data_IF_401059283615
#
_entry.id   IF_401059283615
#
_cell.length_a   1.000
_cell.length_b   1.000
_cell.length_c   1.000
_cell.angle_alpha   90.00
_cell.angle_beta   90.00
_cell.angle_gamma   90.00
#
_symmetry.space_group_name_H-M   'P 1'
#
loop_
_entity.id
_entity.type
_entity.pdbx_description
1 polymer ?
#
# COMPACT_ATOMS: atom_id res chain seq x y z
N UNK A 1 -23.59 5.63 -86.39
CA UNK A 1 -22.94 4.83 -86.89
C UNK A 1 -22.62 3.50 -86.40
N UNK A 2 -22.46 2.65 -87.18
CA UNK A 2 -22.02 1.27 -87.23
C UNK A 2 -20.70 0.98 -86.48
N UNK A 3 -20.76 -0.21 -85.91
CA UNK A 3 -20.62 -1.00 -85.91
C UNK A 3 -19.14 -2.05 -86.61
N UNK A 4 -18.11 -2.33 -85.68
CA UNK A 4 -17.55 -3.86 -85.97
C UNK A 4 -17.08 -4.53 -84.50
N UNK A 5 -17.35 -5.60 -84.98
CA UNK A 5 -17.37 -6.65 -83.78
C UNK A 5 -15.86 -7.24 -83.94
N UNK A 6 -15.15 -7.82 -83.51
CA UNK A 6 -13.72 -8.64 -83.70
C UNK A 6 -13.60 -9.65 -82.96
N UNK A 7 -13.93 -11.01 -82.86
CA UNK A 7 -13.73 -11.85 -82.17
C UNK A 7 -12.41 -12.65 -83.05
N UNK A 8 -11.59 -12.97 -82.01
CA UNK A 8 -10.61 -13.59 -82.18
C UNK A 8 -10.52 -14.54 -80.86
N UNK A 9 -9.53 -15.73 -81.14
CA UNK A 9 -9.80 -17.11 -80.32
C UNK A 9 -8.70 -17.33 -79.12
N UNK A 10 -9.39 -17.95 -78.62
CA UNK A 10 -8.62 -18.78 -77.46
C UNK A 10 -7.23 -19.76 -77.70
N UNK A 11 -6.09 -19.39 -77.34
CA UNK A 11 -5.15 -20.55 -77.61
C UNK A 11 -4.97 -20.71 -75.98
N UNK A 12 -5.53 -21.84 -75.73
CA UNK A 12 -5.19 -22.77 -74.42
C UNK A 12 -3.68 -23.62 -74.55
N UNK A 13 -2.95 -22.80 -73.62
CA UNK A 13 -1.62 -23.46 -73.53
C UNK A 13 -1.58 -24.36 -72.21
N UNK A 14 -1.80 -25.66 -71.76
CA UNK A 14 -1.70 -26.55 -70.90
C UNK A 14 0.11 -26.63 -70.69
N UNK A 15 0.73 -25.54 -69.87
CA UNK A 15 1.65 -26.46 -69.05
C UNK A 15 1.47 -26.98 -67.67
N UNK A 16 2.31 -28.27 -68.49
CA UNK A 16 1.99 -29.57 -66.90
C UNK A 16 3.85 -29.12 -66.05
N UNK A 17 3.41 -28.45 -64.90
CA UNK A 17 4.74 -28.24 -64.19
C UNK A 17 4.48 -29.03 -63.10
N UNK A 18 5.11 -30.47 -63.09
CA UNK A 18 5.48 -31.21 -62.22
C UNK A 18 7.05 -30.50 -61.42
N UNK A 19 6.17 -29.90 -60.21
CA UNK A 19 6.72 -29.15 -59.28
C UNK A 19 7.01 -30.46 -57.70
N UNK A 20 8.60 -31.00 -58.13
CA UNK A 20 8.85 -31.64 -56.96
C UNK A 20 8.83 -31.28 -55.48
N UNK A 21 7.51 -31.28 -54.75
CA UNK A 21 7.47 -30.91 -53.19
C UNK A 21 8.60 -31.35 -52.21
N UNK A 22 9.41 -30.37 -51.96
CA UNK A 22 10.33 -30.52 -51.12
C UNK A 22 9.58 -28.80 -49.93
N UNK A 23 8.90 -29.37 -49.58
CA UNK A 23 8.16 -29.08 -48.45
C UNK A 23 9.20 -29.66 -47.14
N UNK A 24 9.97 -29.02 -46.50
CA UNK A 24 10.93 -29.26 -45.12
C UNK A 24 9.20 -29.68 -44.01
N UNK A 25 9.29 -31.01 -43.64
CA UNK A 25 8.50 -31.33 -42.53
C UNK A 25 8.75 -30.49 -41.60
N UNK A 26 7.60 -29.88 -41.15
CA UNK A 26 7.06 -29.10 -39.95
C UNK A 26 7.28 -29.92 -38.76
N UNK A 27 8.51 -29.17 -38.03
CA UNK A 27 8.21 -29.49 -36.41
C UNK A 27 7.45 -29.50 -36.11
N UNK A 28 6.53 -31.13 -35.64
CA UNK A 28 5.57 -30.55 -34.50
C UNK A 28 5.87 -29.42 -33.42
N UNK A 29 5.11 -28.52 -33.01
CA UNK A 29 5.65 -27.20 -32.32
C UNK A 29 5.98 -27.60 -30.88
N UNK A 30 7.20 -28.36 -30.39
CA UNK A 30 7.50 -28.72 -29.31
C UNK A 30 6.68 -28.32 -28.62
N UNK A 31 5.40 -28.74 -27.60
CA UNK A 31 4.74 -28.33 -26.30
C UNK A 31 5.83 -27.87 -25.36
N UNK A 32 6.29 -26.30 -25.84
CA UNK A 32 6.57 -26.10 -24.44
C UNK A 32 5.80 -26.05 -23.53
N UNK A 33 6.34 -27.40 -22.32
CA UNK A 33 5.93 -27.69 -21.31
C UNK A 33 6.20 -26.41 -20.14
N UNK A 34 4.53 -25.51 -20.25
CA UNK A 34 4.68 -24.44 -19.51
C UNK A 34 4.83 -25.31 -18.30
N UNK A 35 5.87 -25.25 -17.98
CA UNK A 35 6.20 -25.78 -15.97
C UNK A 35 5.39 -24.41 -15.40
N UNK A 36 4.49 -25.24 -15.08
CA UNK A 36 2.93 -24.37 -14.18
C UNK A 36 3.74 -24.31 -12.85
N UNK A 37 4.61 -23.40 -13.00
CA UNK A 37 5.31 -23.21 -11.73
C UNK A 37 3.60 -22.53 -10.51
N UNK A 38 3.50 -23.57 -10.32
CA UNK A 38 2.88 -23.39 -8.83
C UNK A 38 3.22 -22.46 -8.37
N UNK A 39 3.31 -21.24 -7.86
CA UNK A 39 3.88 -20.46 -6.72
C UNK A 39 3.14 -21.29 -5.57
N UNK A 40 4.46 -21.74 -5.03
CA UNK A 40 4.61 -22.19 -3.71
C UNK A 40 4.62 -20.96 -2.50
N UNK A 41 3.24 -21.01 -2.22
CA UNK A 41 3.02 -20.11 -1.12
C UNK A 41 4.17 -20.03 0.21
N UNK A 42 5.41 -20.14 -0.21
CA UNK A 42 6.48 -20.20 1.01
C UNK A 42 5.93 -20.02 2.49
N UNK A 43 5.91 -20.69 3.99
CA UNK A 43 5.44 -20.38 5.13
C UNK A 43 6.41 -19.02 5.14
N UNK A 44 5.46 -18.12 5.84
CA UNK A 44 5.92 -16.98 6.37
C UNK A 44 7.33 -16.98 7.40
N UNK A 45 8.17 -15.92 7.43
CA UNK A 45 9.04 -16.48 7.77
C UNK A 45 8.96 -16.65 9.71
N UNK A 46 9.78 -16.97 10.24
CA UNK A 46 9.26 -17.19 11.40
C UNK A 46 9.05 -15.18 12.19
N UNK A 47 9.83 -14.80 12.34
CA UNK A 47 9.72 -13.44 12.82
C UNK A 47 8.63 -12.67 12.44
N UNK A 48 7.93 -13.27 11.22
CA UNK A 48 6.46 -12.84 10.46
C UNK A 48 5.98 -13.27 11.06
N UNK A 49 5.83 -14.41 11.34
CA UNK A 49 4.41 -16.04 11.97
C UNK A 49 4.17 -15.21 13.61
N UNK A 50 5.67 -14.50 14.12
CA UNK A 50 5.69 -13.88 15.84
C UNK A 50 4.61 -12.65 15.55
N UNK A 51 5.24 -12.60 14.61
CA UNK A 51 4.41 -10.85 14.26
C UNK A 51 2.86 -10.61 14.60
N UNK A 52 2.51 -11.82 13.31
CA UNK A 52 1.34 -12.15 13.07
C UNK A 52 0.11 -12.52 14.28
N UNK A 53 0.94 -13.84 15.10
CA UNK A 53 0.61 -13.58 16.13
C UNK A 53 0.21 -12.56 17.33
N UNK A 54 1.00 -11.67 17.41
CA UNK A 54 1.34 -10.67 18.69
C UNK A 54 0.02 -9.72 17.94
N UNK A 55 -0.25 -9.45 16.52
CA UNK A 55 -0.74 -8.51 15.93
C UNK A 55 -2.02 -9.12 16.00
N UNK A 56 -2.27 -10.59 15.86
CA UNK A 56 -3.89 -10.97 16.65
C UNK A 56 -3.91 -10.77 18.02
N UNK A 57 -3.00 -11.21 19.11
CA UNK A 57 -3.36 -11.08 20.36
C UNK A 57 -3.76 -9.71 20.17
N UNK A 58 -3.95 -8.57 19.71
CA UNK A 58 -4.11 -7.07 20.14
C UNK A 58 -5.32 -7.09 19.20
N UNK A 59 -6.35 -8.23 18.99
CA UNK A 59 -7.76 -8.25 18.30
C UNK A 59 -7.77 -7.07 17.14
N UNK A 60 -6.21 -7.17 16.41
CA UNK A 60 -6.80 -6.27 14.83
C UNK A 60 -7.78 -7.16 13.72
N UNK A 61 -8.46 -6.66 13.08
CA UNK A 61 -8.73 -7.72 11.94
C UNK A 61 -8.26 -7.22 10.81
N UNK A 62 -6.85 -8.01 10.77
CA UNK A 62 -6.13 -8.31 9.66
C UNK A 62 -6.26 -9.39 8.51
N UNK A 63 -5.62 -8.97 7.54
CA UNK A 63 -4.92 -10.56 6.35
C UNK A 63 -3.89 -10.31 6.05
N UNK A 64 -2.82 -11.29 6.10
CA UNK A 64 -1.74 -11.48 5.32
C UNK A 64 -1.83 -10.52 3.89
N UNK A 65 -0.61 -10.28 3.62
CA UNK A 65 -0.33 -10.15 2.08
C UNK A 65 0.73 -10.73 1.34
N UNK A 66 0.29 -11.37 0.18
CA UNK A 66 1.81 -12.13 -0.14
C UNK A 66 3.10 -11.12 -0.42
N UNK A 67 4.22 -12.00 -0.15
CA UNK A 67 5.07 -11.13 -0.71
C UNK A 67 5.57 -10.84 -1.87
N UNK A 68 5.66 -9.30 -2.28
CA UNK A 68 6.05 -8.79 -3.83
C UNK A 68 6.87 -7.99 -3.57
N UNK A 69 7.91 -8.24 -4.79
CA UNK A 69 9.49 -7.28 -5.00
C UNK A 69 8.92 -6.92 -6.25
N UNK A 70 8.95 -5.40 -6.26
CA UNK A 70 8.86 -4.60 -7.57
C UNK A 70 9.81 -3.95 -8.27
N UNK A 71 10.88 -4.46 -7.44
CA UNK A 71 12.66 -4.03 -8.29
C UNK A 71 12.82 -2.62 -7.64
N UNK A 72 14.03 -2.01 -8.05
CA UNK A 72 14.57 -0.46 -7.43
C UNK A 72 14.19 -0.21 -6.08
N UNK A 73 14.07 -1.33 -5.15
CA UNK A 73 14.24 -1.25 -3.75
C UNK A 73 12.95 -0.90 -3.36
N UNK A 74 11.94 -1.10 -4.03
CA UNK A 74 10.08 -1.25 -3.52
C UNK A 74 9.80 -2.91 -3.53
N UNK A 75 9.10 -3.24 -2.37
CA UNK A 75 8.76 -4.60 -2.53
C UNK A 75 7.52 -4.75 -0.85
N UNK A 76 6.74 -5.32 -1.20
CA UNK A 76 5.70 -5.18 0.04
C UNK A 76 6.00 -6.41 0.72
N UNK A 77 6.92 -6.87 1.25
CA UNK A 77 6.99 -8.07 2.06
C UNK A 77 7.09 -8.30 3.31
N UNK A 78 6.61 -9.32 3.89
CA UNK A 78 5.77 -9.41 5.83
C UNK A 78 4.73 -8.33 5.78
N UNK A 79 3.99 -7.99 4.87
CA UNK A 79 3.12 -6.96 4.72
C UNK A 79 1.68 -7.88 5.22
N UNK A 80 0.93 -6.86 5.83
CA UNK A 80 -0.76 -6.82 6.19
C UNK A 80 -1.46 -5.97 5.42
N UNK A 81 -2.69 -6.83 5.06
CA UNK A 81 -4.11 -5.58 5.37
C UNK A 81 -4.42 -5.32 6.51
N UNK A 82 -4.99 -4.43 7.32
CA UNK A 82 -5.70 -3.93 8.40
C UNK A 82 -7.27 -3.83 7.81
N UNK A 83 -8.16 -4.58 8.25
CA UNK A 83 -9.09 -3.94 7.96
C UNK A 83 -10.24 -3.29 9.14
N UNK A 84 -9.52 -3.21 10.31
CA UNK A 84 -9.59 -2.48 11.99
C UNK A 84 -8.73 -2.81 12.59
N UNK A 85 -8.58 -2.20 13.77
CA UNK A 85 -7.96 -1.63 15.23
C UNK A 85 -9.00 -1.68 16.76
N UNK A 86 -8.19 -2.15 17.24
CA UNK A 86 -9.09 -2.97 18.42
C UNK A 86 -8.96 -1.35 19.62
N UNK A 87 -9.79 -0.77 19.81
CA UNK A 87 -9.75 0.37 20.77
C UNK A 87 -10.06 -0.44 22.47
N UNK A 88 -10.33 0.02 23.29
CA UNK A 88 -10.14 -0.29 24.54
C UNK A 88 -11.62 -1.00 24.41
N UNK A 89 -12.63 0.11 24.21
CA UNK A 89 -14.27 -0.21 24.12
C UNK A 89 -14.92 -0.94 22.51
N UNK A 90 -13.93 -0.40 21.90
CA UNK A 90 -14.86 0.13 20.22
C UNK A 90 -13.68 -0.63 19.77
N UNK A 91 -14.00 -0.48 17.95
CA UNK A 91 -13.49 -0.90 16.96
C UNK A 91 -13.35 0.42 16.05
N UNK A 92 -12.17 0.44 16.01
CA UNK A 92 -11.41 1.80 15.32
C UNK A 92 -11.38 1.62 13.80
N UNK A 93 -12.20 1.80 12.95
CA UNK A 93 -12.20 1.94 11.06
C UNK A 93 -10.62 2.67 10.74
N UNK A 94 -9.94 2.07 9.91
CA UNK A 94 -9.32 2.95 8.88
C UNK A 94 -9.41 3.08 7.50
N UNK A 95 -9.12 4.37 6.88
CA UNK A 95 -9.51 4.84 5.32
C UNK A 95 -8.27 4.79 5.01
N UNK A 96 -8.15 4.18 3.85
CA UNK A 96 -7.16 4.93 2.69
C UNK A 96 -5.44 4.20 3.31
N UNK A 97 -5.68 2.89 3.76
CA UNK A 97 -4.72 2.48 4.60
C UNK A 97 -4.33 1.25 3.38
N UNK A 98 -3.31 1.42 2.68
CA UNK A 98 -2.29 0.35 1.91
C UNK A 98 -2.04 -1.21 2.75
N UNK A 99 -1.15 -1.95 2.35
CA UNK A 99 -0.08 -3.06 2.62
C UNK A 99 1.00 -2.20 3.72
N UNK A 100 0.88 -2.69 4.80
CA UNK A 100 1.71 -2.30 5.96
C UNK A 100 3.02 -3.39 6.35
N UNK A 101 4.01 -3.45 6.70
CA UNK A 101 4.49 -4.24 7.59
C UNK A 101 4.39 -4.74 8.47
N UNK A 102 4.39 -6.11 8.61
CA UNK A 102 3.71 -6.72 10.31
C UNK A 102 3.83 -5.91 11.62
N UNK A 103 5.27 -5.33 11.62
CA UNK A 103 5.90 -4.81 12.74
C UNK A 103 5.28 -3.40 12.80
N UNK A 104 5.23 -2.57 11.53
CA UNK A 104 4.37 -1.57 11.66
C UNK A 104 2.79 -1.04 11.97
N UNK A 105 2.69 -2.37 11.64
CA UNK A 105 0.98 -2.56 11.80
C UNK A 105 0.69 -3.01 13.49
N UNK A 106 1.69 -3.92 14.15
CA UNK A 106 1.33 -3.90 15.54
C UNK A 106 1.69 -2.57 16.04
N UNK A 107 3.31 -1.76 16.12
CA UNK A 107 3.22 -0.78 16.53
C UNK A 107 2.18 0.42 16.75
N UNK A 108 1.42 0.83 14.99
CA UNK A 108 0.62 1.15 14.78
C UNK A 108 -0.78 0.96 15.84
N UNK A 109 -1.03 -0.29 15.96
CA UNK A 109 -2.46 -1.36 16.48
C UNK A 109 -2.20 -0.47 18.42
N UNK A 110 -1.23 -0.34 18.82
CA UNK A 110 -0.65 0.17 19.89
C UNK A 110 -0.64 1.43 20.23
N UNK A 111 0.06 2.32 18.91
CA UNK A 111 -0.40 4.03 19.33
C UNK A 111 -2.00 4.15 19.01
N UNK A 112 -2.66 3.38 18.14
CA UNK A 112 -3.79 3.70 18.01
C UNK A 112 -4.66 3.71 19.04
N UNK A 113 -4.51 2.65 20.00
CA UNK A 113 -5.33 2.35 20.96
C UNK A 113 -5.21 3.09 22.17
N UNK A 114 -3.43 3.30 23.09
CA UNK A 114 -2.84 3.87 23.85
C UNK A 114 -2.81 5.37 23.92
N UNK A 115 -1.87 5.78 22.47
CA UNK A 115 -2.21 6.83 22.20
C UNK A 115 -2.60 7.83 21.53
N UNK A 116 -3.48 7.53 20.59
CA UNK A 116 -4.73 8.16 20.19
C UNK A 116 -6.31 8.09 20.69
N UNK A 117 -6.48 7.46 20.86
CA UNK A 117 -7.96 7.46 21.43
C UNK A 117 -7.90 7.54 23.02
N UNK A 118 -7.31 6.64 23.46
CA UNK A 118 -7.26 7.22 25.24
C UNK A 118 -6.80 9.17 25.06
N UNK A 119 -6.10 9.61 24.65
CA UNK A 119 -6.00 11.03 24.04
C UNK A 119 -7.49 11.57 23.75
N UNK A 120 -7.94 10.90 22.69
CA UNK A 120 -8.81 11.57 22.52
C UNK A 120 -10.16 11.26 23.72
N UNK A 121 -10.23 10.34 24.28
CA UNK A 121 -11.53 9.98 25.10
C UNK A 121 -11.21 11.32 26.71
N UNK A 122 -9.88 11.57 27.03
CA UNK A 122 -9.34 11.78 27.85
C UNK A 122 -9.43 13.57 27.60
N UNK A 123 -9.25 14.33 26.47
CA UNK A 123 -8.94 15.60 26.13
C UNK A 123 -9.89 16.22 25.40
N UNK A 124 -10.66 15.16 23.94
CA UNK A 124 -11.87 15.96 23.63
C UNK A 124 -13.06 15.29 23.90
N UNK A 125 -12.88 14.33 24.93
CA UNK A 125 -14.29 13.70 25.75
C UNK A 125 -15.04 12.75 24.73
N UNK A 126 -14.23 12.37 23.94
CA UNK A 126 -15.10 11.50 23.04
C UNK A 126 -14.13 10.45 22.19
N UNK A 127 -14.51 9.20 22.22
CA UNK A 127 -13.60 8.26 21.47
C UNK A 127 -13.40 8.54 19.78
N UNK A 128 -12.41 7.47 19.56
CA UNK A 128 -12.17 7.54 18.17
C UNK A 128 -12.73 6.68 17.30
N UNK A 129 -13.59 6.90 16.58
CA UNK A 129 -14.49 5.52 15.48
C UNK A 129 -13.46 5.31 14.29
N UNK A 130 -12.69 6.19 14.06
CA UNK A 130 -12.15 6.12 12.73
C UNK A 130 -10.94 6.90 12.48
N UNK A 131 -9.99 6.31 12.04
CA UNK A 131 -8.51 7.08 12.02
C UNK A 131 -8.27 7.00 10.40
N UNK A 132 -8.44 8.27 9.96
CA UNK A 132 -8.32 8.67 8.65
C UNK A 132 -6.36 8.85 8.01
N UNK A 133 -6.07 7.83 6.74
CA UNK A 133 -4.88 7.76 6.32
C UNK A 133 -4.39 8.86 4.99
N UNK A 134 -3.86 8.27 4.77
CA UNK A 134 -2.93 9.35 3.52
C UNK A 134 -2.07 8.00 2.61
N UNK A 135 -1.88 6.80 3.43
CA UNK A 135 -1.65 5.97 2.82
C UNK A 135 -0.14 4.94 3.29
N UNK A 136 -0.20 4.14 2.59
CA UNK A 136 1.14 3.31 3.66
C UNK A 136 2.44 3.02 2.66
N UNK A 137 2.10 2.62 1.20
CA UNK A 137 3.25 2.05 0.76
C UNK A 137 2.59 2.93 -1.05
N UNK A 138 3.87 3.35 -1.37
CA UNK A 138 4.30 4.20 -2.43
C UNK A 138 5.99 3.99 -2.82
N UNK A 139 6.05 3.21 -3.93
CA UNK A 139 7.08 3.19 -4.73
C UNK A 139 8.17 4.60 -4.99
N UNK A 140 7.98 5.54 -4.21
CA UNK A 140 9.05 6.69 -4.62
C UNK A 140 10.57 7.51 -3.87
N UNK A 141 11.52 7.85 -4.24
CA UNK A 141 12.13 8.41 -3.54
C UNK A 141 11.62 9.77 -2.27
N UNK A 142 12.28 10.19 -1.32
CA UNK A 142 12.13 11.02 -0.58
C UNK A 142 12.35 12.27 -0.98
N UNK A 143 11.40 13.28 -1.50
CA UNK A 143 11.03 14.18 -1.89
C UNK A 143 12.79 15.23 -2.10
N UNK A 144 13.02 15.30 -2.89
CA UNK A 144 14.69 16.07 -3.27
C UNK A 144 15.97 15.00 -2.87
N UNK A 145 15.72 14.04 -3.06
CA UNK A 145 16.55 12.84 -2.90
C UNK A 145 16.47 11.37 -3.24
N UNK A 146 18.02 11.25 -3.94
CA UNK A 146 18.05 9.66 -4.34
C UNK A 146 17.63 8.62 -3.60
N UNK A 147 17.44 9.14 -2.64
CA UNK A 147 16.98 7.30 -1.20
C UNK A 147 15.55 7.72 -1.30
N UNK A 148 15.60 5.90 -1.25
CA UNK A 148 14.28 5.74 -1.09
C UNK A 148 13.19 6.13 0.31
N UNK A 149 12.13 6.21 -0.03
CA UNK A 149 11.14 6.36 0.83
C UNK A 149 10.72 5.19 1.84
N UNK A 150 10.49 5.27 3.05
CA UNK A 150 9.83 4.14 3.72
C UNK A 150 9.05 3.68 3.46
N UNK A 151 7.89 4.83 2.54
CA UNK A 151 7.02 3.55 1.72
C UNK A 151 6.90 2.88 0.48
N UNK A 152 7.93 2.75 0.25
CA UNK A 152 8.37 2.02 -0.77
C UNK A 152 8.75 0.75 -0.20
N UNK A 153 8.92 0.38 1.16
CA UNK A 153 8.91 -0.66 1.54
C UNK A 153 8.02 -0.81 2.61
N UNK A 154 6.54 -0.09 2.41
CA UNK A 154 5.12 -0.55 3.21
C UNK A 154 5.84 -0.01 4.43
N UNK A 155 6.76 0.98 4.80
CA UNK A 155 7.24 1.00 6.34
C UNK A 155 7.03 2.23 6.85
N UNK A 156 5.96 2.67 6.23
CA UNK A 156 5.58 4.03 6.97
C UNK A 156 4.17 4.47 6.51
N UNK A 157 3.07 5.32 7.62
CA UNK A 157 1.67 5.72 7.56
C UNK A 157 1.75 6.59 7.65
N UNK A 158 1.09 7.48 6.70
CA UNK A 158 0.71 8.67 6.57
C UNK A 158 -0.81 8.78 7.31
N UNK A 159 -0.89 9.33 8.52
CA UNK A 159 -2.24 9.85 9.54
C UNK A 159 -2.58 11.16 9.10
N UNK A 160 -3.88 11.39 8.36
CA UNK A 160 -4.46 12.51 8.36
C UNK A 160 -5.67 13.45 9.13
N UNK A 161 -5.72 12.38 9.72
CA UNK A 161 -7.27 12.91 11.09
C UNK A 161 -7.27 11.35 11.49
N UNK A 162 -8.79 12.29 12.22
CA UNK A 162 -9.54 11.46 13.12
C UNK A 162 -11.16 11.74 13.31
N UNK A 163 -12.14 10.40 13.38
CA UNK A 163 -13.18 10.71 13.12
C UNK A 163 -14.18 10.58 14.81
N UNK A 164 -14.53 11.20 15.39
CA UNK A 164 -15.05 10.58 16.81
C UNK A 164 -16.37 10.71 17.03
N UNK A 165 -16.44 9.65 18.04
CA UNK A 165 -17.95 9.26 18.32
C UNK A 165 -18.84 9.96 18.04
N UNK A 166 -18.71 11.31 18.52
CA UNK A 166 -19.88 12.59 18.57
C UNK A 166 -19.92 13.22 17.24
N UNK A 167 -19.06 12.69 16.25
CA UNK A 167 -19.16 12.95 14.74
C UNK A 167 -18.17 14.33 14.79
N UNK A 168 -17.23 14.58 15.51
CA UNK A 168 -16.49 15.95 14.89
C UNK A 168 -15.61 15.23 14.31
N UNK A 169 -15.31 15.69 13.20
CA UNK A 169 -13.55 15.55 12.48
C UNK A 169 -12.72 16.23 12.24
N UNK A 170 -11.56 15.62 13.12
CA UNK A 170 -10.39 16.31 13.57
C UNK A 170 -9.22 15.77 12.38
N UNK A 171 -8.45 16.62 11.89
CA UNK A 171 -7.60 16.80 10.98
C UNK A 171 -6.30 17.15 11.03
N UNK A 172 -5.31 17.16 10.76
CA UNK A 172 -3.99 17.67 11.04
C UNK A 172 -3.69 19.12 9.55
N UNK A 173 -4.36 18.92 8.44
CA UNK A 173 -3.84 20.12 7.85
C UNK A 173 -5.12 21.18 8.81
N UNK A 174 -6.64 21.13 9.38
CA UNK A 174 -7.41 22.00 9.44
C UNK A 174 -7.30 22.20 11.10
N UNK A 175 -6.76 21.31 12.07
CA UNK A 175 -6.81 21.53 13.22
C UNK A 175 -5.32 21.81 13.68
N UNK A 176 -4.60 21.19 13.10
CA UNK A 176 -2.90 21.11 14.27
C UNK A 176 -2.81 22.50 14.70
N UNK A 177 -3.35 23.53 14.08
CA UNK A 177 -2.92 25.23 14.48
C UNK A 177 -4.50 25.42 15.22
N UNK A 178 -5.82 24.71 15.69
CA UNK A 178 -6.80 25.09 16.25
C UNK A 178 -6.63 25.66 17.29
N UNK A 179 -7.84 26.91 17.36
CA UNK A 179 -8.08 28.09 17.98
C UNK A 179 -8.11 27.24 20.04
N UNK A 180 -9.15 26.07 19.36
CA UNK A 180 -9.02 25.46 20.86
C UNK A 180 -7.87 24.80 21.54
N UNK A 181 -7.86 24.77 22.76
CA UNK A 181 -6.27 24.56 23.74
C UNK A 181 -6.70 23.42 23.72
N UNK A 182 -7.90 22.73 23.93
CA UNK A 182 -7.95 20.95 23.90
C UNK A 182 -7.55 20.35 22.53
N UNK A 183 -8.10 20.76 21.36
CA UNK A 183 -7.66 20.05 20.39
C UNK A 183 -5.99 20.13 20.01
N UNK A 184 -5.69 21.51 20.34
CA UNK A 184 -4.24 21.60 19.97
C UNK A 184 -3.32 20.33 21.07
N UNK A 185 -3.54 20.29 22.17
CA UNK A 185 -3.34 19.56 23.26
C UNK A 185 -3.35 17.89 22.94
N UNK A 186 -4.71 17.99 22.20
CA UNK A 186 -4.70 16.28 21.78
C UNK A 186 -3.30 16.23 20.55
N UNK A 187 -3.43 17.21 19.67
CA UNK A 187 -2.27 16.65 19.03
C UNK A 187 -1.02 16.54 19.11
N UNK A 188 -0.32 17.68 20.15
CA UNK A 188 0.67 17.63 21.14
C UNK A 188 1.16 16.13 22.01
N UNK A 189 -0.03 15.20 22.43
CA UNK A 189 -0.04 14.10 23.11
C UNK A 189 0.00 13.04 22.23
N UNK A 190 -0.52 13.10 21.17
CA UNK A 190 -0.67 11.92 20.25
C UNK A 190 0.84 11.89 19.13
N UNK A 191 1.23 12.79 18.81
CA UNK A 191 2.75 12.78 18.66
C UNK A 191 3.38 12.86 19.29
N UNK A 192 3.86 13.24 20.92
CA UNK A 192 4.94 12.63 21.63
C UNK A 192 4.34 11.15 21.92
N UNK A 193 3.10 11.15 21.93
CA UNK A 193 3.16 9.44 22.25
C UNK A 193 3.56 8.58 21.11
N UNK A 194 3.52 8.56 19.50
CA UNK A 194 4.54 8.54 18.39
C UNK A 194 6.03 8.36 18.92
N UNK A 195 5.93 9.47 19.10
CA UNK A 195 7.52 9.82 19.12
C UNK A 195 8.40 8.69 19.67
N UNK A 196 7.04 8.06 20.91
CA UNK A 196 8.23 6.79 22.25
C UNK A 196 7.94 5.91 21.36
N UNK A 197 7.44 5.25 19.98
CA UNK A 197 7.07 3.98 19.76
C UNK A 197 7.31 3.92 18.20
N UNK A 198 7.88 4.92 17.59
CA UNK A 198 7.95 5.17 16.31
C UNK A 198 9.52 5.59 15.87
N UNK A 199 10.41 4.79 15.34
CA UNK A 199 11.64 5.44 15.06
C UNK A 199 11.98 7.18 14.59
N UNK A 200 10.85 7.42 13.11
CA UNK A 200 10.61 8.42 12.65
C UNK A 200 9.05 9.20 12.66
N UNK A 201 8.75 10.68 12.97
CA UNK A 201 7.92 11.12 12.98
C UNK A 201 7.40 12.11 12.73
N UNK A 202 7.07 12.56 11.75
CA UNK A 202 6.94 14.07 10.91
C UNK A 202 5.59 14.44 11.24
N UNK A 203 5.31 16.21 11.54
CA UNK A 203 4.09 16.57 11.25
C UNK A 203 4.29 18.10 10.01
N UNK A 204 3.53 18.83 10.95
CA UNK A 204 3.51 20.00 10.41
C UNK A 204 5.15 21.15 10.75
N UNK A 205 4.90 20.58 12.06
CA UNK A 205 6.49 21.51 11.98
C UNK A 205 7.82 21.55 11.93
N UNK A 206 7.63 20.18 11.04
CA UNK A 206 9.04 19.60 10.42
C UNK A 206 9.13 20.60 9.04
N UNK A 207 8.19 20.33 8.40
CA UNK A 207 8.28 20.98 6.75
C UNK A 207 7.28 20.97 5.88
N UNK A 208 6.73 21.73 4.77
CA UNK A 208 5.73 22.15 3.87
C UNK A 208 5.12 20.74 3.41
N UNK A 209 6.36 19.59 3.21
CA UNK A 209 5.45 18.58 2.52
C UNK A 209 4.11 17.27 3.64
N UNK A 210 4.72 17.88 4.97
CA UNK A 210 4.26 16.94 6.29
C UNK A 210 2.97 18.32 6.79
N UNK A 211 2.43 19.47 6.15
CA UNK A 211 1.60 20.32 6.72
C UNK A 211 0.34 19.75 7.28
N UNK A 212 -0.01 18.29 6.42
CA UNK A 212 -1.44 18.05 6.84
C UNK A 212 -1.62 16.57 6.78
N UNK A 213 -0.26 15.88 7.27
CA UNK A 213 -0.89 14.74 7.99
C UNK A 213 0.61 14.53 9.17
N UNK A 214 0.50 13.42 9.77
CA UNK A 214 1.66 12.68 11.04
C UNK A 214 2.11 11.81 10.02
N UNK A 215 3.28 11.49 10.05
CA UNK A 215 4.34 10.18 9.13
C UNK A 215 4.73 9.55 9.66
N UNK A 216 4.54 8.76 10.10
CA UNK A 216 4.99 7.31 11.07
C UNK A 216 5.33 6.64 10.73
N UNK A 217 7.10 6.14 11.08
CA UNK A 217 8.12 5.18 10.61
C UNK A 217 8.57 4.11 11.15
N UNK A 218 8.55 3.10 11.36
CA UNK A 218 10.02 2.44 11.94
C UNK A 218 11.13 2.54 10.99
N UNK A 219 12.14 3.24 11.83
CA UNK A 219 13.42 3.32 11.64
C UNK A 219 14.46 2.83 12.42
N UNK A 220 15.44 2.34 12.24
CA UNK A 220 16.36 2.62 13.66
C UNK A 220 17.10 3.87 14.37
N UNK A 221 16.96 4.70 13.47
CA UNK A 221 17.11 6.11 14.25
C UNK A 221 16.06 7.07 14.33
N UNK A 222 16.03 7.47 16.52
CA UNK A 222 14.72 8.26 16.36
C UNK A 222 15.03 9.74 15.72
N UNK A 223 13.45 10.01 15.03
CA UNK A 223 13.75 11.59 14.62
C UNK A 223 12.07 11.97 14.82
N UNK A 224 11.98 12.67 15.73
CA UNK A 224 10.81 13.01 16.38
C UNK A 224 10.65 15.25 15.89
N UNK A 225 9.66 15.27 14.76
CA UNK A 225 9.36 16.91 14.26
C UNK A 225 8.13 16.94 13.99
#
# INVERSE_FOLDING_TARGET
FRVMRAVLPVLTIALLLSGCSMLPEGRAPEQRNQVRQSAQVLPPRPEVRACLAELGASKAAFAPLPDKYYGAGCSTLGTVRIDSLKSDDAKLALTNLGPVTCPLAETFAGWARFGADRAAQQILGSPIVRIETMGSYNCRNIAGSGRRSSHATANAIDVSGFVLADGRRITVAGNWNDQSPKVRRFFATIQASACKRFGTVLGPAYNAAHRDHLHLELSGRAYCR
#
